data_IF_497333669629
#
_entry.id   IF_497333669629
#
_cell.length_a   1.000
_cell.length_b   1.000
_cell.length_c   1.000
_cell.angle_alpha   90.00
_cell.angle_beta   90.00
_cell.angle_gamma   90.00
#
_symmetry.space_group_name_H-M   'P 1'
#
loop_
_entity.id
_entity.type
_entity.pdbx_description
1 polymer ?
#
# COMPACT_ATOMS: atom_id res chain seq x y z
N UNK A 1 51.33 15.69 -11.27
CA UNK A 1 50.90 15.75 -9.69
C UNK A 1 49.38 15.22 -9.56
N UNK A 2 48.78 14.67 -10.62
CA UNK A 2 47.52 14.54 -10.18
C UNK A 2 46.95 12.57 -9.91
N UNK A 3 47.98 11.61 -9.98
CA UNK A 3 47.31 10.38 -10.19
C UNK A 3 47.57 10.05 -8.69
N UNK A 4 48.21 10.37 -8.14
CA UNK A 4 48.58 10.13 -6.51
C UNK A 4 47.41 10.57 -5.73
N UNK A 5 46.93 11.76 -5.88
CA UNK A 5 45.16 12.39 -5.48
C UNK A 5 44.48 11.68 -5.66
N UNK A 6 43.94 10.56 -7.07
CA UNK A 6 43.13 10.15 -7.63
C UNK A 6 43.54 8.69 -7.33
N UNK A 7 44.68 8.44 -6.94
CA UNK A 7 44.86 6.46 -6.19
C UNK A 7 44.89 6.66 -4.98
N UNK A 8 45.10 7.92 -4.18
CA UNK A 8 44.79 8.26 -2.65
C UNK A 8 42.68 7.66 -1.82
N UNK A 9 42.31 8.43 -3.18
CA UNK A 9 40.86 8.52 -3.11
C UNK A 9 40.15 7.36 -3.81
N UNK A 10 40.89 7.13 -4.01
CA UNK A 10 39.96 5.17 -5.27
C UNK A 10 40.48 4.17 -3.57
N UNK A 11 41.80 4.17 -2.96
CA UNK A 11 42.10 3.33 -1.88
C UNK A 11 41.10 3.72 -0.66
N UNK A 12 41.30 4.64 -0.60
CA UNK A 12 40.53 5.35 0.51
C UNK A 12 39.14 5.06 0.57
N UNK A 13 38.25 5.17 -0.58
CA UNK A 13 36.85 4.63 -0.75
C UNK A 13 36.90 3.06 -0.63
N UNK A 14 38.03 2.58 -1.15
CA UNK A 14 37.66 1.29 -1.20
C UNK A 14 37.91 0.72 0.54
N UNK A 15 38.32 1.18 1.08
CA UNK A 15 39.36 0.58 2.49
C UNK A 15 38.04 1.12 3.37
N UNK A 16 37.27 2.43 3.46
CA UNK A 16 35.86 2.29 4.11
C UNK A 16 35.13 2.30 3.77
N UNK A 17 34.50 1.62 2.33
CA UNK A 17 33.01 0.31 2.10
C UNK A 17 33.60 -0.72 3.17
N UNK A 18 34.91 -1.77 2.54
CA UNK A 18 35.19 -2.64 3.82
C UNK A 18 35.22 -2.75 4.70
N UNK A 19 35.29 -1.73 5.17
CA UNK A 19 34.87 -1.26 6.70
C UNK A 19 33.77 -1.27 7.65
N UNK A 20 33.08 -1.12 6.41
CA UNK A 20 31.58 -0.45 6.75
C UNK A 20 31.42 0.78 7.19
N UNK A 21 32.34 1.73 7.15
CA UNK A 21 32.47 3.24 7.80
C UNK A 21 32.34 4.05 6.26
N UNK A 22 30.89 4.88 6.45
CA UNK A 22 30.79 5.94 5.57
C UNK A 22 32.26 7.01 4.96
N UNK A 23 33.08 7.42 4.04
CA UNK A 23 33.85 7.79 4.13
C UNK A 23 33.65 9.36 4.38
N UNK A 24 34.35 9.92 5.02
CA UNK A 24 34.32 11.54 5.24
C UNK A 24 35.09 12.40 4.00
N UNK A 25 34.39 12.33 2.55
CA UNK A 25 34.06 13.23 1.82
C UNK A 25 33.76 14.49 1.70
N UNK A 26 34.05 15.98 1.48
CA UNK A 26 33.44 17.35 1.90
C UNK A 26 32.22 16.91 1.29
N UNK A 27 30.90 17.45 2.16
CA UNK A 27 29.64 17.85 1.79
C UNK A 27 29.53 18.30 0.54
N UNK A 28 28.66 17.28 -0.53
CA UNK A 28 28.36 17.60 -2.03
C UNK A 28 27.20 18.91 -1.66
N UNK A 29 27.08 19.88 -2.35
CA UNK A 29 25.77 20.52 -1.82
C UNK A 29 24.76 20.20 -1.38
N UNK A 30 23.97 21.19 -0.20
CA UNK A 30 22.37 20.83 0.16
C UNK A 30 21.32 20.91 -0.91
N UNK A 31 21.24 19.97 -1.94
CA UNK A 31 20.23 20.15 -3.41
C UNK A 31 19.40 19.28 -2.77
N UNK A 32 18.38 20.00 -3.00
CA UNK A 32 17.42 19.54 -2.91
C UNK A 32 16.51 18.22 -1.70
N UNK A 33 17.21 17.88 -0.83
CA UNK A 33 16.76 16.77 0.04
C UNK A 33 15.79 17.62 0.77
N UNK A 34 14.64 16.59 0.91
CA UNK A 34 13.17 16.35 1.31
C UNK A 34 13.72 16.62 2.91
N UNK A 35 13.34 17.41 3.60
CA UNK A 35 13.33 17.26 5.13
C UNK A 35 13.14 16.28 5.90
N UNK A 36 14.11 15.33 6.49
CA UNK A 36 13.54 14.27 6.65
C UNK A 36 13.78 14.08 8.37
N UNK A 37 12.49 13.56 9.05
CA UNK A 37 12.66 13.95 10.47
C UNK A 37 12.62 12.26 10.94
N UNK A 38 13.51 12.28 12.01
CA UNK A 38 13.96 11.09 12.77
C UNK A 38 13.12 11.08 14.14
N UNK A 39 13.59 10.12 14.45
CA UNK A 39 13.45 9.80 15.77
C UNK A 39 14.19 10.77 16.90
N UNK A 40 15.33 11.01 16.95
CA UNK A 40 15.78 11.85 17.38
C UNK A 40 14.84 13.65 17.67
N UNK A 41 14.65 13.85 16.57
CA UNK A 41 13.85 14.81 15.98
C UNK A 41 12.42 15.00 17.12
N UNK A 42 12.13 13.78 17.14
CA UNK A 42 10.72 13.34 17.90
C UNK A 42 11.06 13.18 19.48
N UNK A 43 12.28 13.01 19.54
CA UNK A 43 12.99 12.28 20.91
C UNK A 43 12.61 13.72 21.87
N UNK A 44 13.41 14.52 21.38
CA UNK A 44 13.65 16.00 22.27
C UNK A 44 12.66 16.53 22.69
N UNK A 45 11.16 16.05 22.09
CA UNK A 45 9.73 16.74 22.72
C UNK A 45 9.13 15.93 24.01
N UNK A 46 8.57 17.21 24.64
CA UNK A 46 7.83 16.49 26.07
C UNK A 46 7.09 15.43 25.51
N UNK A 47 6.66 14.75 25.95
CA UNK A 47 5.76 13.86 25.75
C UNK A 47 3.90 14.64 26.20
N UNK A 48 3.62 14.27 25.11
CA UNK A 48 2.10 14.76 24.70
C UNK A 48 2.18 16.29 23.85
N UNK A 49 3.44 16.52 23.62
CA UNK A 49 4.51 17.48 22.47
C UNK A 49 3.58 17.55 21.14
N UNK A 50 3.96 18.43 20.46
CA UNK A 50 3.57 18.69 19.08
C UNK A 50 5.10 18.83 18.07
N UNK A 51 5.24 18.77 17.06
CA UNK A 51 5.83 18.86 16.16
C UNK A 51 5.63 19.56 14.49
N UNK A 52 5.68 20.56 14.14
CA UNK A 52 5.76 21.31 13.32
C UNK A 52 6.70 21.01 11.85
N UNK A 53 5.94 19.84 10.98
CA UNK A 53 6.79 19.56 9.71
C UNK A 53 6.44 20.38 8.53
N UNK A 54 7.40 20.51 7.43
CA UNK A 54 7.18 21.14 6.45
C UNK A 54 6.84 19.92 5.43
N UNK A 55 5.37 20.49 4.55
CA UNK A 55 4.49 19.55 3.97
C UNK A 55 5.81 18.78 2.81
N UNK A 56 6.66 18.99 2.37
CA UNK A 56 7.55 17.90 1.63
C UNK A 56 8.83 17.29 2.72
N UNK A 57 8.35 16.83 4.00
CA UNK A 57 9.46 16.52 4.72
C UNK A 57 8.66 14.69 4.94
N UNK A 58 9.93 14.16 4.51
CA UNK A 58 9.51 12.65 4.95
C UNK A 58 9.68 12.52 6.56
N UNK A 59 8.84 11.59 6.87
CA UNK A 59 8.57 11.26 8.71
C UNK A 59 9.10 10.21 8.61
N UNK A 60 10.20 9.59 8.94
CA UNK A 60 10.80 7.85 9.06
C UNK A 60 9.94 7.14 9.95
N UNK A 61 9.48 6.19 9.81
CA UNK A 61 8.71 5.25 10.24
C UNK A 61 8.99 5.02 11.74
N UNK A 62 10.37 5.19 12.24
CA UNK A 62 10.95 5.30 13.62
C UNK A 62 10.49 6.48 14.47
N UNK A 63 10.40 7.66 14.06
CA UNK A 63 9.91 8.90 14.05
C UNK A 63 8.65 8.61 14.57
N UNK A 64 7.40 7.70 13.87
CA UNK A 64 6.47 7.82 13.82
C UNK A 64 6.12 6.96 15.16
N UNK A 65 6.89 5.83 15.09
CA UNK A 65 6.32 5.02 16.28
C UNK A 65 7.08 6.18 17.34
N UNK A 66 7.95 6.00 17.62
CA UNK A 66 8.30 7.47 18.78
C UNK A 66 7.16 8.54 19.34
N UNK A 67 6.68 8.86 18.05
CA UNK A 67 6.01 9.97 18.19
C UNK A 67 3.89 9.29 18.75
N UNK A 68 3.87 8.06 18.70
CA UNK A 68 2.54 7.35 18.52
C UNK A 68 3.02 7.19 20.29
N UNK A 69 4.11 6.54 20.62
CA UNK A 69 4.06 6.08 21.75
C UNK A 69 4.54 7.04 23.00
N UNK A 70 4.97 8.35 22.34
CA UNK A 70 4.87 9.41 23.36
C UNK A 70 3.88 10.31 23.28
N UNK A 71 2.46 10.21 22.70
CA UNK A 71 1.90 10.79 22.48
C UNK A 71 1.77 12.29 21.81
N UNK A 72 2.73 12.22 20.86
CA UNK A 72 3.17 13.60 20.09
C UNK A 72 2.19 13.87 19.01
N UNK A 73 1.74 14.87 18.64
CA UNK A 73 1.23 15.46 17.59
C UNK A 73 2.13 15.92 16.49
N UNK A 74 2.09 15.38 15.05
CA UNK A 74 2.90 15.85 14.35
C UNK A 74 2.06 16.82 13.31
N UNK A 75 2.26 18.10 13.37
CA UNK A 75 1.44 18.80 12.61
C UNK A 75 2.15 18.90 11.04
N UNK A 76 1.76 19.33 10.11
CA UNK A 76 2.31 19.61 8.24
C UNK A 76 1.65 20.65 8.18
N UNK A 77 2.79 21.54 8.06
CA UNK A 77 2.53 23.20 7.44
C UNK A 77 1.72 22.98 6.46
N UNK A 78 0.59 23.29 5.81
CA UNK A 78 -0.24 23.95 4.95
C UNK A 78 -0.15 25.13 4.74
N UNK A 79 0.50 25.46 2.97
CA UNK A 79 1.36 26.76 2.62
C UNK A 79 -0.17 27.74 3.34
N UNK A 80 -0.20 29.21 3.98
CA UNK A 80 -1.41 30.26 3.85
C UNK A 80 -1.52 30.49 2.71
N UNK A 81 -2.58 29.89 2.15
CA UNK A 81 -2.92 30.44 0.99
C UNK A 81 -2.81 32.31 0.97
N UNK A 82 -2.12 32.89 0.12
CA UNK A 82 -2.26 34.41 -0.12
C UNK A 82 -3.24 35.10 -0.33
N UNK A 83 -4.41 34.46 -0.25
CA UNK A 83 -5.90 35.72 -0.19
C UNK A 83 -6.86 35.42 0.65
N UNK A 84 -6.70 36.12 1.94
CA UNK A 84 -7.88 36.75 1.98
C UNK A 84 -7.30 37.64 3.31
N UNK A 85 -7.28 38.64 2.29
CA UNK A 85 -7.02 40.34 3.48
C UNK A 85 -8.31 40.66 2.85
N UNK A 86 -9.32 41.59 3.65
CA UNK A 86 -10.36 41.46 3.39
C UNK A 86 -12.03 40.80 3.57
N UNK A 87 -12.44 40.27 4.75
CA UNK A 87 -13.75 41.29 4.62
C UNK A 87 -13.79 41.25 6.30
N UNK A 88 -14.61 42.50 6.49
CA UNK A 88 -14.89 42.94 8.24
C UNK A 88 -15.86 42.18 8.64
N UNK A 89 -16.13 41.87 10.25
CA UNK A 89 -16.85 41.28 10.72
C UNK A 89 -18.29 42.30 11.48
N UNK A 90 -19.46 41.85 10.81
CA UNK A 90 -20.28 42.10 11.56
C UNK A 90 -21.46 41.43 11.36
N UNK A 91 -22.57 41.18 12.40
CA UNK A 91 -23.65 40.77 12.29
C UNK A 91 -23.83 39.15 12.90
N UNK A 92 -24.06 39.22 14.31
CA UNK A 92 -24.84 38.09 15.05
C UNK A 92 -26.13 37.29 14.02
N UNK A 93 -26.33 36.13 13.71
CA UNK A 93 -27.71 35.80 13.80
C UNK A 93 -27.39 34.42 14.04
N UNK A 94 -28.22 33.91 15.64
CA UNK A 94 -29.06 32.66 15.74
C UNK A 94 -27.78 30.92 15.45
N UNK A 95 -28.42 30.24 15.75
CA UNK A 95 -28.21 28.67 15.62
C UNK A 95 -29.06 27.99 15.01
N UNK A 96 -28.71 27.35 14.12
CA UNK A 96 -29.17 26.21 13.23
C UNK A 96 -27.97 25.22 12.94
N UNK A 97 -28.33 24.29 13.65
CA UNK A 97 -27.42 22.44 13.15
C UNK A 97 -27.29 22.48 11.67
N UNK A 98 -26.01 22.53 12.07
CA UNK A 98 -25.21 22.39 10.76
C UNK A 98 -24.46 20.94 10.77
N UNK A 99 -25.30 19.89 10.51
CA UNK A 99 -24.54 18.56 9.55
C UNK A 99 -22.94 18.49 9.20
N UNK A 100 -22.20 17.74 9.66
CA UNK A 100 -21.40 17.47 8.79
C UNK A 100 -20.91 16.80 7.19
N UNK A 101 -20.63 18.56 6.90
CA UNK A 101 -19.98 18.82 4.93
C UNK A 101 -18.69 18.25 5.25
N UNK A 102 -18.14 16.96 5.08
CA UNK A 102 -16.87 16.60 4.96
C UNK A 102 -16.52 16.72 3.72
N UNK A 103 -15.42 17.30 3.10
CA UNK A 103 -15.00 18.08 2.32
C UNK A 103 -14.66 16.97 1.31
N UNK A 104 -15.55 17.20 -0.05
CA UNK A 104 -15.29 16.13 -0.97
C UNK A 104 -13.64 16.35 -1.61
N UNK A 105 -12.93 15.21 -1.18
CA UNK A 105 -11.89 14.61 -1.63
C UNK A 105 -12.04 14.04 -3.39
N UNK A 106 -12.65 14.58 -4.46
CA UNK A 106 -12.35 13.98 -5.49
C UNK A 106 -11.05 13.75 -6.00
N UNK A 107 -10.13 12.22 -6.16
CA UNK A 107 -9.25 12.05 -6.59
C UNK A 107 -9.17 12.03 -8.05
N UNK A 108 -7.86 12.62 -8.84
CA UNK A 108 -8.19 12.44 -10.38
C UNK A 108 -8.37 11.53 -10.98
N UNK A 109 -9.99 11.42 -11.40
CA UNK A 109 -10.57 10.40 -12.55
C UNK A 109 -9.76 10.02 -13.55
N UNK A 110 -8.50 9.45 -13.79
CA UNK A 110 -7.93 8.50 -14.43
C UNK A 110 -8.69 7.47 -14.71
N UNK A 111 -9.26 7.39 -15.98
CA UNK A 111 -10.39 6.08 -16.30
C UNK A 111 -9.40 4.84 -16.37
N UNK A 112 -9.38 4.02 -15.26
CA UNK A 112 -9.01 2.85 -14.37
C UNK A 112 -9.96 2.27 -13.64
N UNK A 113 -10.56 1.21 -14.45
CA UNK A 113 -11.04 0.16 -13.36
C UNK A 113 -12.33 0.57 -12.50
N UNK A 114 -13.19 0.44 -12.72
CA UNK A 114 -14.79 -0.05 -11.92
C UNK A 114 -14.27 -1.20 -11.02
N UNK A 115 -14.23 -0.71 -9.63
CA UNK A 115 -13.33 -1.74 -8.42
C UNK A 115 -14.73 -2.47 -8.02
N UNK A 116 -14.74 -3.74 -7.98
CA UNK A 116 -15.57 -4.82 -7.26
C UNK A 116 -15.03 -4.89 -5.50
N UNK A 117 -16.28 -4.54 -4.61
CA UNK A 117 -15.45 -4.57 -3.40
C UNK A 117 -16.83 -5.75 -3.14
N UNK A 118 -16.34 -5.82 -1.91
CA UNK A 118 -17.02 -7.31 -0.31
C UNK A 118 -18.68 -6.47 -0.93
N UNK A 119 -19.49 -5.09 -1.03
CA UNK A 119 -20.36 -4.98 -1.20
C UNK A 119 -21.37 -5.64 -2.33
N UNK A 120 -20.47 -5.66 -3.45
CA UNK A 120 -21.32 -6.10 -4.37
C UNK A 120 -21.48 -7.93 -4.47
N UNK A 121 -20.82 -8.64 -3.59
CA UNK A 121 -20.95 -10.03 -3.77
C UNK A 121 -21.59 -10.16 -1.92
N UNK A 122 -22.33 -9.12 -0.92
CA UNK A 122 -23.06 -9.34 -0.09
C UNK A 122 -24.57 -9.33 -0.76
N UNK A 123 -24.85 -8.57 -1.69
CA UNK A 123 -26.67 -8.91 -1.61
C UNK A 123 -26.05 -9.80 -2.83
N UNK A 124 -25.86 -10.81 -3.78
CA UNK A 124 -26.10 -11.95 -4.06
C UNK A 124 -26.44 -13.08 -3.48
N UNK A 125 -26.86 -13.80 -3.97
CA UNK A 125 -27.83 -15.58 -3.16
C UNK A 125 -26.48 -16.21 -3.03
N UNK A 126 -26.10 -17.13 -2.25
CA UNK A 126 -25.39 -18.25 -2.52
C UNK A 126 -25.33 -19.14 -3.45
N UNK A 127 -24.22 -19.06 -4.13
CA UNK A 127 -24.21 -20.17 -5.54
C UNK A 127 -24.45 -19.34 -6.70
N UNK A 128 -25.01 -17.79 -6.51
CA UNK A 128 -25.17 -16.93 -7.48
C UNK A 128 -24.02 -16.92 -8.31
N UNK A 129 -24.22 -15.80 -9.55
CA UNK A 129 -22.43 -15.58 -10.68
C UNK A 129 -22.77 -14.15 -10.41
N UNK A 130 -21.65 -13.33 -10.64
CA UNK A 130 -21.26 -12.15 -10.73
C UNK A 130 -20.61 -11.95 -12.32
N UNK A 131 -21.16 -11.02 -13.03
CA UNK A 131 -20.68 -11.02 -14.42
C UNK A 131 -19.95 -9.50 -14.27
N UNK A 132 -18.35 -9.05 -14.07
CA UNK A 132 -17.87 -7.98 -14.15
C UNK A 132 -17.01 -7.55 -15.60
N UNK A 133 -16.94 -6.42 -15.30
CA UNK A 133 -16.83 -6.11 -16.94
C UNK A 133 -14.86 -6.37 -16.96
N UNK A 134 -14.35 -6.68 -18.31
CA UNK A 134 -13.05 -6.60 -18.65
C UNK A 134 -12.28 -5.74 -18.20
N UNK A 135 -11.27 -5.74 -17.63
CA UNK A 135 -10.47 -4.86 -16.57
C UNK A 135 -10.85 -4.11 -15.32
N UNK A 136 -11.85 -5.05 -14.74
CA UNK A 136 -12.47 -4.65 -13.73
C UNK A 136 -11.74 -5.19 -12.42
N UNK A 137 -11.03 -4.78 -11.71
CA UNK A 137 -10.15 -4.87 -10.58
C UNK A 137 -11.33 -5.19 -9.02
N UNK A 138 -11.21 -6.71 -9.01
CA UNK A 138 -11.65 -7.50 -8.04
C UNK A 138 -10.70 -7.47 -7.08
N UNK A 139 -10.93 -6.53 -5.51
CA UNK A 139 -10.25 -6.43 -4.59
C UNK A 139 -10.18 -7.97 -3.98
N UNK A 140 -9.22 -8.19 -2.94
CA UNK A 140 -8.85 -9.57 -2.26
C UNK A 140 -10.01 -9.80 -1.45
N UNK A 141 -10.44 -8.84 -0.92
CA UNK A 141 -11.47 -9.13 0.23
C UNK A 141 -13.18 -9.66 -0.64
N UNK A 142 -13.23 -8.76 -1.35
CA UNK A 142 -14.23 -9.23 -2.23
C UNK A 142 -14.64 -10.72 -2.99
N UNK A 143 -12.94 -10.92 -3.64
CA UNK A 143 -12.76 -12.57 -4.07
C UNK A 143 -12.86 -13.52 -2.81
N UNK A 144 -12.50 -13.27 -1.78
CA UNK A 144 -12.76 -13.83 -0.41
C UNK A 144 -14.12 -14.08 -0.35
N UNK A 145 -14.99 -13.15 -0.21
CA UNK A 145 -16.05 -13.49 -0.09
C UNK A 145 -16.82 -13.97 -1.19
N UNK A 146 -16.62 -14.32 -2.24
CA UNK A 146 -16.94 -14.98 -3.97
C UNK A 146 -16.68 -16.38 -3.03
N UNK A 147 -15.37 -16.94 -2.72
CA UNK A 147 -14.89 -17.89 -2.32
C UNK A 147 -15.82 -18.50 -1.44
N UNK A 148 -15.97 -17.85 -0.17
CA UNK A 148 -16.91 -18.60 0.99
C UNK A 148 -18.33 -18.50 0.70
N UNK A 149 -18.85 -17.78 -0.25
CA UNK A 149 -20.37 -18.29 -0.44
C UNK A 149 -20.77 -18.64 -2.18
N UNK A 150 -19.45 -19.44 -2.20
CA UNK A 150 -19.68 -20.08 -3.69
C UNK A 150 -19.88 -19.41 -5.09
N UNK A 151 -19.60 -18.12 -4.98
CA UNK A 151 -19.97 -17.15 -6.08
C UNK A 151 -19.18 -17.35 -7.01
N UNK A 152 -19.47 -17.58 -8.53
CA UNK A 152 -18.51 -17.20 -9.78
C UNK A 152 -18.31 -16.40 -10.34
N UNK A 153 -17.46 -15.64 -10.37
CA UNK A 153 -16.74 -14.43 -11.38
C UNK A 153 -16.61 -15.10 -12.55
N UNK A 154 -17.57 -13.92 -13.24
CA UNK A 154 -17.48 -14.38 -14.96
C UNK A 154 -16.92 -13.25 -15.30
N UNK A 155 -16.36 -13.11 -16.19
CA UNK A 155 -15.34 -11.90 -16.85
C UNK A 155 -16.25 -11.25 -17.92
N UNK A 156 -17.26 -10.73 -18.14
CA UNK A 156 -18.18 -9.66 -19.02
C UNK A 156 -16.97 -8.87 -20.44
N UNK A 157 -17.35 -9.57 -21.78
CA UNK A 157 -17.13 -8.56 -22.87
C UNK A 157 -18.00 -7.33 -22.82
N UNK A 158 -16.45 -6.09 -22.54
CA UNK A 158 -16.74 -4.64 -22.20
C UNK A 158 -17.74 -4.42 -23.71
N UNK A 159 -18.97 -4.51 -24.02
CA UNK A 159 -20.48 -3.80 -24.37
C UNK A 159 -20.60 -3.22 -23.76
N UNK A 160 -20.80 -1.92 -23.63
CA UNK A 160 -21.69 -1.03 -22.83
C UNK A 160 -23.26 -1.50 -23.52
N UNK A 161 -24.19 -2.10 -22.58
CA UNK A 161 -25.25 -2.00 -22.19
C UNK A 161 -25.51 -2.73 -21.16
N UNK A 162 -25.65 -2.13 -19.97
CA UNK A 162 -26.83 -3.17 -19.00
C UNK A 162 -28.23 -2.86 -19.36
N UNK A 163 -28.44 -4.29 -19.54
CA UNK A 163 -29.62 -4.74 -19.51
C UNK A 163 -29.57 -5.80 -18.26
N UNK A 164 -30.69 -5.90 -17.26
CA UNK A 164 -30.74 -6.57 -16.39
C UNK A 164 -32.02 -7.25 -16.63
N UNK A 165 -31.60 -8.31 -16.89
CA UNK A 165 -32.59 -9.48 -17.64
C UNK A 165 -32.26 -10.84 -16.44
N UNK A 166 -33.53 -9.99 -15.38
CA UNK A 166 -33.89 -11.17 -14.33
C UNK A 166 -34.79 -12.47 -15.33
N UNK A 167 -34.64 -13.49 -15.40
CA UNK A 167 -34.93 -14.77 -15.98
C UNK A 167 -35.33 -15.74 -14.70
N UNK A 168 -36.65 -15.75 -14.16
CA UNK A 168 -36.78 -17.02 -13.36
C UNK A 168 -37.33 -18.15 -14.20
N UNK A 169 -36.46 -19.02 -13.73
CA UNK A 169 -36.73 -20.40 -14.22
C UNK A 169 -37.00 -21.23 -13.60
N UNK A 170 -38.08 -21.33 -13.48
CA UNK A 170 -39.39 -22.48 -12.29
C UNK A 170 -39.10 -23.86 -13.72
N UNK A 171 -38.45 -24.76 -13.11
CA UNK A 171 -38.69 -25.99 -13.84
C UNK A 171 -37.55 -26.90 -13.48
N UNK A 172 -37.99 -28.33 -13.50
CA UNK A 172 -37.67 -29.63 -13.07
C UNK A 172 -36.69 -30.21 -14.17
N UNK A 173 -35.67 -30.73 -13.62
CA UNK A 173 -35.87 -32.24 -14.33
C UNK A 173 -34.71 -33.01 -13.54
N UNK A 174 -35.12 -33.63 -12.86
CA UNK A 174 -33.92 -34.96 -12.46
C UNK A 174 -32.86 -35.59 -13.76
N UNK A 175 -31.32 -35.24 -13.89
CA UNK A 175 -31.00 -36.41 -14.91
C UNK A 175 -29.55 -36.38 -13.67
N UNK A 176 -29.85 -37.79 -13.46
CA UNK A 176 -28.76 -39.32 -13.48
C UNK A 176 -27.76 -39.23 -14.02
N UNK A 177 -26.54 -38.96 -13.43
CA UNK A 177 -24.86 -38.99 -13.90
C UNK A 177 -24.53 -40.22 -13.14
N UNK A 178 -24.47 -41.27 -12.54
CA UNK A 178 -23.37 -41.66 -12.29
C UNK A 178 -22.14 -42.02 -13.84
N UNK A 179 -21.31 -41.42 -12.97
CA UNK A 179 -19.90 -41.90 -13.91
C UNK A 179 -18.89 -41.70 -13.10
N UNK A 180 -18.18 -42.95 -12.60
CA UNK A 180 -16.61 -43.56 -12.96
C UNK A 180 -15.68 -42.89 -12.57
N UNK A 181 -14.79 -42.97 -11.31
CA UNK A 181 -13.38 -42.53 -10.58
C UNK A 181 -12.46 -42.68 -11.91
N UNK A 182 -11.68 -41.47 -11.29
CA UNK A 182 -9.90 -41.63 -11.75
C UNK A 182 -8.88 -41.43 -10.45
N UNK A 183 -8.99 -42.41 -10.26
CA UNK A 183 -7.64 -43.02 -9.24
C UNK A 183 -6.34 -41.36 -9.39
N UNK A 184 -6.54 -41.09 -8.56
CA UNK A 184 -5.38 -40.17 -8.65
C UNK A 184 -3.97 -40.78 -7.73
N UNK A 185 -2.71 -40.89 -8.29
CA UNK A 185 -1.88 -41.66 -7.44
C UNK A 185 -0.74 -39.88 -7.74
N UNK A 186 -0.57 -39.71 -6.27
CA UNK A 186 0.50 -38.94 -5.81
C UNK A 186 1.94 -39.49 -6.82
N UNK A 187 2.75 -39.16 -7.45
CA UNK A 187 3.81 -39.21 -7.82
C UNK A 187 4.61 -38.60 -7.16
N UNK A 188 5.72 -39.53 -6.58
CA UNK A 188 6.94 -39.82 -5.28
C UNK A 188 7.77 -38.60 -6.47
N UNK A 189 8.27 -37.30 -5.91
CA UNK A 189 9.39 -37.03 -6.31
C UNK A 189 10.53 -36.88 -4.95
N UNK A 190 11.31 -37.97 -5.39
CA UNK A 190 12.48 -38.08 -4.72
C UNK A 190 13.54 -36.38 -4.34
N UNK A 191 13.36 -36.58 -2.89
CA UNK A 191 14.54 -36.13 -2.24
C UNK A 191 15.66 -36.26 -2.30
N UNK A 192 16.42 -36.11 -3.52
CA UNK A 192 18.07 -36.54 -3.71
C UNK A 192 18.92 -35.87 -2.31
N UNK A 193 19.61 -37.21 -1.79
CA UNK A 193 21.00 -37.09 -1.10
C UNK A 193 21.23 -35.57 -1.80
N UNK A 194 22.19 -34.80 -0.64
CA UNK A 194 23.61 -34.38 -1.57
C UNK A 194 24.23 -34.34 -0.03
N UNK A 195 25.02 -35.31 0.56
CA UNK A 195 26.10 -35.52 1.67
C UNK A 195 27.10 -34.81 0.87
N UNK A 196 27.64 -33.88 1.13
CA UNK A 196 29.29 -33.16 1.26
C UNK A 196 29.72 -33.16 2.82
N UNK A 197 29.89 -34.00 2.92
CA UNK A 197 30.93 -33.95 4.18
C UNK A 197 32.46 -32.91 3.56
N UNK A 198 32.96 -32.02 4.84
CA UNK A 198 34.29 -31.27 4.36
C UNK A 198 34.71 -31.36 5.30
N UNK A 199 35.49 -32.06 5.83
CA UNK A 199 36.91 -32.10 6.91
C UNK A 199 37.72 -31.04 6.50
N UNK A 200 37.78 -30.43 7.54
CA UNK A 200 38.87 -29.41 7.23
C UNK A 200 40.01 -29.44 8.81
N UNK A 201 40.76 -30.56 8.69
CA UNK A 201 42.00 -30.57 9.66
C UNK A 201 42.76 -30.07 9.82
N UNK A 202 43.62 -29.21 10.29
CA UNK A 202 44.69 -29.38 10.41
C UNK A 202 45.24 -27.30 9.78
N UNK A 203 46.12 -27.01 10.70
CA UNK A 203 47.19 -26.03 10.44
C UNK A 203 46.94 -24.36 10.81
N UNK A 204 47.64 -23.52 11.24
CA UNK A 204 48.39 -24.07 11.95
C UNK A 204 48.52 -23.19 13.76
#
# INVERSE_FOLDING_TARGET
>A
MSDEKKIRNLVSRVVYRTLGKSNPVPTLPKSTRRNLVTELDVNDLPYGGEIRVSKDSIVTPLARQVAMDRHISILRDSEPDSQALSIVPDSKVSAEKIETTGRHFSPPQRAADQLVTEQDFKDLPFGGFLTVPQGTLVTPLARQVAMDRHITIREGDSTASQSLSIVPTTGVSEERIENIGRHFQPSQRSTGQLVTELDIKDLP
#
